data_IF_521353801470
#
_entry.id   IF_521353801470
#
_cell.length_a   1.000
_cell.length_b   1.000
_cell.length_c   1.000
_cell.angle_alpha   90.00
_cell.angle_beta   90.00
_cell.angle_gamma   90.00
#
_symmetry.space_group_name_H-M   'P 1'
#
loop_
_entity.id
_entity.type
_entity.pdbx_description
1 polymer ?
#
# COMPACT_ATOMS: atom_id res chain seq x y z
N UNK A 1 22.92 -27.79 11.21
CA UNK A 1 21.96 -27.65 12.58
C UNK A 1 21.76 -27.39 13.13
N UNK A 2 21.22 -26.75 14.23
CA UNK A 2 21.10 -26.72 15.65
C UNK A 2 19.44 -27.03 16.36
N UNK A 3 20.03 -27.82 17.10
CA UNK A 3 18.53 -27.99 17.94
C UNK A 3 17.56 -27.39 18.77
N UNK A 4 16.43 -26.87 18.37
CA UNK A 4 15.94 -25.91 19.51
C UNK A 4 14.81 -26.61 20.11
N UNK A 5 14.56 -26.72 21.50
CA UNK A 5 13.77 -26.63 22.26
C UNK A 5 12.49 -25.76 22.58
N UNK A 6 11.44 -26.20 22.78
CA UNK A 6 10.72 -24.84 23.38
C UNK A 6 9.57 -25.91 23.67
N UNK A 7 8.60 -24.72 24.54
CA UNK A 7 7.51 -25.36 25.21
C UNK A 7 6.12 -24.87 24.04
N UNK A 8 5.19 -25.29 23.44
CA UNK A 8 4.22 -24.51 22.84
C UNK A 8 2.75 -24.51 23.69
N UNK A 9 1.79 -23.50 24.28
CA UNK A 9 0.70 -23.80 24.47
C UNK A 9 0.13 -24.70 23.59
N UNK A 10 -0.86 -25.51 24.62
CA UNK A 10 -1.38 -27.01 23.78
C UNK A 10 -2.30 -26.26 22.68
N UNK A 11 -3.51 -25.25 22.69
CA UNK A 11 -4.05 -24.36 21.60
C UNK A 11 -2.92 -24.40 20.53
N UNK A 12 -1.66 -23.76 20.59
CA UNK A 12 -0.74 -23.69 19.30
C UNK A 12 -0.56 -24.70 18.89
N UNK A 13 -0.30 -26.18 19.59
CA UNK A 13 0.16 -27.14 19.46
C UNK A 13 -1.00 -27.70 18.65
N UNK A 14 -2.05 -27.94 19.46
CA UNK A 14 -3.34 -28.53 18.58
C UNK A 14 -3.74 -27.44 17.10
N UNK A 15 -3.41 -26.27 16.77
CA UNK A 15 -3.72 -25.25 15.66
C UNK A 15 -2.40 -26.41 14.24
N UNK A 16 -1.26 -26.04 14.84
CA UNK A 16 -0.20 -26.09 14.20
C UNK A 16 0.13 -27.73 13.61
N UNK A 17 -0.33 -28.63 14.49
CA UNK A 17 -0.51 -29.78 14.27
C UNK A 17 -1.61 -30.33 13.16
N UNK A 18 -2.61 -29.54 13.48
CA UNK A 18 -3.79 -29.31 12.07
C UNK A 18 -3.58 -29.00 11.06
N UNK A 19 -2.90 -27.80 10.97
CA UNK A 19 -3.37 -26.78 10.00
C UNK A 19 -2.38 -27.22 8.45
N UNK A 20 -2.40 -27.50 7.54
CA UNK A 20 -1.93 -27.23 6.11
C UNK A 20 -0.95 -26.40 6.10
N UNK A 21 0.41 -26.83 6.02
CA UNK A 21 1.16 -25.40 5.67
C UNK A 21 2.42 -26.58 4.83
N UNK A 22 2.37 -25.29 3.13
CA UNK A 22 2.63 -25.67 2.01
C UNK A 22 4.18 -26.32 1.78
N UNK A 23 5.19 -27.24 1.80
CA UNK A 23 6.36 -27.61 1.82
C UNK A 23 6.79 -28.46 3.24
N UNK A 24 5.63 -28.28 4.31
CA UNK A 24 6.05 -28.22 5.90
C UNK A 24 4.92 -29.83 6.18
N UNK A 25 5.45 -30.82 5.90
CA UNK A 25 4.50 -32.29 6.67
C UNK A 25 4.77 -32.43 7.99
N UNK A 26 5.96 -31.82 9.10
CA UNK A 26 5.88 -32.30 10.11
C UNK A 26 5.65 -30.75 10.99
N UNK A 27 5.30 -31.24 12.18
CA UNK A 27 5.60 -30.36 13.20
C UNK A 27 6.85 -29.17 13.06
N UNK A 28 7.78 -29.80 13.21
CA UNK A 28 9.17 -29.45 13.20
C UNK A 28 9.38 -28.58 12.03
N UNK A 29 8.49 -28.86 10.65
CA UNK A 29 8.77 -28.53 9.12
C UNK A 29 8.03 -27.02 9.36
N UNK A 30 6.78 -26.85 9.96
CA UNK A 30 5.77 -26.01 9.85
C UNK A 30 7.04 -24.49 11.08
N UNK A 31 7.30 -25.17 12.15
CA UNK A 31 7.68 -24.56 12.72
C UNK A 31 9.03 -23.30 12.45
N UNK A 32 10.17 -24.65 11.59
CA UNK A 32 10.99 -23.99 10.36
C UNK A 32 10.49 -22.69 9.72
N UNK A 33 9.60 -23.50 9.17
CA UNK A 33 8.42 -22.37 8.45
C UNK A 33 8.31 -20.68 8.98
N UNK A 34 7.69 -20.84 10.01
CA UNK A 34 7.22 -19.90 10.75
C UNK A 34 8.49 -18.68 11.29
N UNK A 35 9.73 -19.55 12.02
CA UNK A 35 10.70 -18.46 12.16
C UNK A 35 10.85 -18.18 10.67
N UNK A 36 11.51 -18.90 10.03
CA UNK A 36 11.99 -18.08 8.55
C UNK A 36 10.79 -16.71 8.18
N UNK A 37 9.48 -17.06 8.61
CA UNK A 37 8.93 -16.27 7.95
C UNK A 37 8.93 -14.65 9.13
N UNK A 38 9.37 -14.93 10.42
CA UNK A 38 9.22 -14.52 11.27
C UNK A 38 10.75 -13.40 11.12
N UNK A 39 11.30 -14.16 10.72
CA UNK A 39 12.80 -13.51 10.44
C UNK A 39 12.63 -12.58 9.18
N UNK A 40 12.16 -12.83 7.77
CA UNK A 40 11.83 -12.25 6.68
C UNK A 40 10.51 -10.57 7.24
N UNK A 41 10.00 -10.86 8.25
CA UNK A 41 9.32 -9.69 8.89
C UNK A 41 10.28 -8.93 9.11
N UNK A 42 11.25 -9.33 10.53
CA UNK A 42 12.15 -8.12 11.08
C UNK A 42 13.28 -7.97 10.42
N UNK A 43 14.14 -8.62 9.57
CA UNK A 43 15.32 -8.26 8.83
C UNK A 43 14.67 -7.41 7.63
N UNK A 44 13.37 -7.34 6.90
CA UNK A 44 13.22 -7.70 6.06
C UNK A 44 13.40 -8.25 5.09
N UNK A 45 12.91 -8.41 3.43
CA UNK A 45 13.29 -8.96 2.54
C UNK A 45 14.02 -8.28 1.54
N UNK A 46 15.14 -7.95 1.54
CA UNK A 46 15.87 -7.79 0.68
C UNK A 46 15.06 -7.79 -0.84
N UNK A 47 14.20 -8.51 -1.14
CA UNK A 47 14.08 -8.93 -2.66
C UNK A 47 12.44 -9.21 -2.80
N UNK A 48 12.31 -7.70 -3.43
CA UNK A 48 11.08 -7.76 -3.65
C UNK A 48 10.00 -8.85 -4.17
N UNK A 49 10.21 -9.10 -4.74
CA UNK A 49 9.23 -10.41 -5.14
C UNK A 49 9.07 -11.37 -3.88
N UNK A 50 10.07 -11.95 -3.12
CA UNK A 50 9.58 -12.58 -1.36
C UNK A 50 9.00 -11.86 -0.55
N UNK A 51 9.42 -10.68 -0.63
CA UNK A 51 7.82 -9.49 0.16
C UNK A 51 6.73 -9.35 -0.46
N UNK A 52 6.44 -9.29 -2.08
CA UNK A 52 5.34 -9.37 -2.31
C UNK A 52 5.24 -10.78 -2.43
N UNK A 53 5.38 -11.97 -2.74
CA UNK A 53 5.06 -13.07 -2.43
C UNK A 53 4.57 -13.35 -1.26
N UNK A 54 4.74 -12.83 0.37
CA UNK A 54 4.99 -12.89 1.44
C UNK A 54 3.34 -12.32 1.86
N UNK A 55 3.42 -11.19 1.22
CA UNK A 55 2.56 -10.02 1.60
C UNK A 55 0.79 -10.85 0.83
N UNK A 56 1.07 -11.55 -0.44
CA UNK A 56 0.15 -11.71 -1.40
C UNK A 56 -0.19 -13.27 -0.03
N UNK A 57 0.25 -14.22 0.09
CA UNK A 57 0.08 -15.04 0.97
C UNK A 57 -0.65 -14.84 2.18
N UNK A 58 -0.53 -13.69 2.85
CA UNK A 58 -1.20 -13.11 3.86
C UNK A 58 -2.53 -12.71 3.59
N UNK A 59 -2.93 -12.39 2.51
CA UNK A 59 -4.05 -12.23 1.99
C UNK A 59 -5.23 -12.84 1.35
N UNK A 60 -4.26 -14.70 0.97
CA UNK A 60 -5.17 -16.08 0.20
C UNK A 60 -6.27 -15.88 0.97
N UNK A 61 -6.20 -16.43 2.64
CA UNK A 61 -7.65 -16.67 3.17
C UNK A 61 -8.94 -15.38 2.82
N UNK A 62 -8.11 -14.22 2.35
CA UNK A 62 -9.56 -12.85 2.65
C UNK A 62 -9.97 -13.18 0.80
N UNK A 63 -9.02 -13.50 -0.11
CA UNK A 63 -8.67 -13.39 -1.77
C UNK A 63 -10.13 -14.69 -1.72
N UNK A 64 -9.47 -16.11 -1.19
CA UNK A 64 -10.93 -17.17 -1.15
C UNK A 64 -12.61 -17.23 -0.79
N UNK A 65 -12.75 -15.97 0.17
CA UNK A 65 -13.33 -15.61 0.81
C UNK A 65 -14.06 -14.53 -0.26
N UNK A 66 -13.60 -13.73 -0.65
CA UNK A 66 -13.84 -12.93 -1.45
C UNK A 66 -14.54 -13.59 -2.74
N UNK A 67 -13.70 -14.56 -3.51
CA UNK A 67 -13.73 -15.45 -4.44
C UNK A 67 -15.26 -16.36 -4.25
N UNK A 68 -15.53 -16.84 -3.11
CA UNK A 68 -16.51 -17.99 -2.67
C UNK A 68 -17.57 -16.77 -2.81
N UNK A 69 -17.99 -15.71 -1.90
CA UNK A 69 -19.49 -14.49 -2.38
C UNK A 69 -19.39 -14.08 -3.65
N UNK A 70 -18.25 -13.56 -4.36
CA UNK A 70 -18.72 -13.29 -5.57
C UNK A 70 -19.24 -14.45 -6.31
N UNK A 71 -19.24 -15.44 -6.52
CA UNK A 71 -19.55 -16.91 -6.94
C UNK A 71 -21.23 -17.05 -6.58
N UNK A 72 -21.00 -16.87 -5.20
CA UNK A 72 -22.33 -17.46 -4.71
C UNK A 72 -23.52 -16.35 -5.05
N UNK A 73 -23.12 -14.59 -5.40
CA UNK A 73 -24.10 -13.94 -5.28
C UNK A 73 -23.70 -13.35 -6.88
N UNK A 74 -23.04 -13.97 -7.80
CA UNK A 74 -22.67 -13.61 -8.91
C UNK A 74 -22.66 -11.99 -9.56
N UNK A 75 -21.72 -12.02 -8.31
CA UNK A 75 -21.32 -10.07 -8.36
C UNK A 75 -19.80 -10.08 -8.53
N UNK A 76 -19.42 -8.96 -9.06
CA UNK A 76 -17.46 -8.90 -8.83
C UNK A 76 -17.22 -7.45 -8.62
N UNK A 77 -16.01 -7.15 -7.99
CA UNK A 77 -15.84 -6.05 -7.65
C UNK A 77 -14.10 -5.96 -7.99
N UNK A 78 -14.02 -5.27 -9.17
CA UNK A 78 -12.95 -4.37 -9.72
C UNK A 78 -12.03 -3.46 -9.22
N UNK A 79 -12.95 -2.85 -7.78
CA UNK A 79 -12.12 -1.77 -7.07
C UNK A 79 -11.43 -3.08 -6.13
N UNK A 80 -12.23 -3.83 -5.15
CA UNK A 80 -11.33 -4.97 -4.48
C UNK A 80 -10.50 -5.39 -4.91
N UNK A 81 -10.19 -5.92 -6.63
CA UNK A 81 -9.68 -6.33 -7.06
C UNK A 81 -8.52 -5.63 -7.28
N UNK A 82 -8.58 -4.28 -7.30
CA UNK A 82 -7.47 -3.99 -7.26
C UNK A 82 -6.63 -3.31 -6.23
N UNK A 83 -7.11 -2.87 -5.42
CA UNK A 83 -6.98 -3.03 -3.64
C UNK A 83 -5.98 -4.13 -3.48
N UNK A 84 -6.25 -5.31 -3.81
CA UNK A 84 -5.66 -6.63 -3.39
C UNK A 84 -4.76 -6.62 -4.45
N UNK A 85 -4.29 -6.16 -4.90
CA UNK A 85 -2.89 -6.27 -5.95
C UNK A 85 -2.09 -5.44 -5.59
N UNK A 86 -2.80 -4.13 -5.32
CA UNK A 86 -1.89 -3.08 -5.40
C UNK A 86 -1.42 -2.69 -3.34
N UNK A 87 -2.22 -3.30 -2.90
CA UNK A 87 -1.55 -2.82 -1.83
C UNK A 87 -0.15 -3.74 -0.91
N UNK A 88 -0.70 -5.30 -1.58
CA UNK A 88 0.88 -6.25 -1.55
C UNK A 88 2.22 -5.41 -2.04
N UNK A 89 1.49 -4.94 -3.44
CA UNK A 89 2.95 -4.40 -4.03
C UNK A 89 3.42 -3.05 -2.93
N UNK A 90 2.45 -2.31 -2.94
CA UNK A 90 2.85 -0.84 -1.80
C UNK A 90 3.58 -1.58 -0.61
N UNK A 91 3.78 -2.42 -0.16
CA UNK A 91 3.63 -2.89 1.56
C UNK A 91 5.46 -3.66 1.16
N UNK A 92 4.88 -4.13 -0.42
CA UNK A 92 6.27 -5.71 -0.61
C UNK A 92 7.27 -4.16 -1.00
N UNK A 93 7.20 -3.24 -1.54
CA UNK A 93 8.35 -1.80 -1.72
C UNK A 93 8.61 -0.95 -0.67
N UNK A 94 8.13 -0.87 0.29
CA UNK A 94 8.69 -0.52 1.76
C UNK A 94 9.67 -1.64 2.20
N UNK A 95 9.14 -2.47 2.02
CA UNK A 95 9.47 -3.97 3.15
C UNK A 95 11.34 -4.40 2.67
N UNK A 96 11.28 -4.37 1.11
CA UNK A 96 12.46 -4.56 0.62
C UNK A 96 13.43 -3.06 0.22
N UNK A 97 12.88 -2.44 0.58
CA UNK A 97 13.68 -0.93 0.63
C UNK A 97 15.18 -0.78 1.85
N UNK A 98 16.16 -0.11 0.96
CA UNK A 98 17.46 -0.54 2.15
C UNK A 98 17.63 1.17 2.03
N UNK A 99 17.24 1.97 2.68
CA UNK A 99 17.35 2.98 3.19
C UNK A 99 18.90 3.40 3.99
N UNK A 100 19.45 4.19 3.53
CA UNK A 100 21.36 4.50 3.89
C UNK A 100 21.88 5.92 3.37
N UNK A 101 20.99 6.38 2.55
CA UNK A 101 21.65 7.82 2.25
C UNK A 101 20.12 8.50 1.79
N UNK A 102 19.86 10.06 1.29
CA UNK A 102 19.24 10.94 1.10
C UNK A 102 18.60 10.54 -0.29
N UNK A 103 19.68 9.98 -1.27
CA UNK A 103 19.13 9.60 -2.63
C UNK A 103 18.62 8.78 -2.60
N UNK A 104 18.72 6.98 -1.85
CA UNK A 104 17.89 5.84 -1.27
C UNK A 104 16.56 6.51 -0.79
N UNK A 105 16.77 7.08 -0.12
CA UNK A 105 15.39 7.68 0.67
C UNK A 105 14.76 8.15 -0.57
N UNK A 106 14.73 9.20 -1.39
CA UNK A 106 14.62 10.20 -2.28
C UNK A 106 13.94 9.02 -3.43
N UNK A 107 15.01 8.35 -4.00
CA UNK A 107 14.26 7.03 -4.64
C UNK A 107 13.07 6.39 -3.99
N UNK A 108 12.97 5.63 -2.89
CA UNK A 108 12.15 4.72 -2.10
C UNK A 108 10.37 5.61 -1.93
N UNK A 109 10.99 7.47 -1.69
CA UNK A 109 9.53 8.12 -2.02
C UNK A 109 9.17 8.41 -3.54
N UNK A 110 9.67 8.57 -4.02
CA UNK A 110 9.17 8.64 -5.92
C UNK A 110 8.46 7.48 -5.94
N UNK A 111 9.16 5.80 -5.90
CA UNK A 111 8.57 4.73 -6.28
C UNK A 111 7.30 4.29 -5.39
N UNK A 112 7.19 4.79 -4.08
CA UNK A 112 5.39 4.54 -3.28
C UNK A 112 4.73 6.13 -3.72
N UNK A 113 5.08 6.90 -3.91
CA UNK A 113 4.60 7.68 -4.72
C UNK A 113 3.81 7.65 -6.26
N UNK A 114 4.77 7.00 -6.90
CA UNK A 114 4.39 6.42 -8.25
C UNK A 114 3.16 5.36 -8.17
N UNK A 115 3.40 4.34 -6.92
CA UNK A 115 2.65 3.31 -7.09
C UNK A 115 1.71 3.66 -6.44
N UNK A 116 1.16 4.66 -5.64
CA UNK A 116 -0.22 4.88 -5.25
C UNK A 116 -1.00 6.01 -5.87
N UNK A 117 -0.02 7.04 -6.61
CA UNK A 117 -0.67 7.36 -8.07
C UNK A 117 -1.40 6.40 -8.93
N UNK A 118 -0.77 5.51 -9.08
CA UNK A 118 -1.01 3.91 -10.43
C UNK A 118 -2.59 3.24 -9.42
N UNK A 119 -2.42 3.64 -8.02
CA UNK A 119 -3.64 2.99 -7.44
C UNK A 119 -4.54 4.17 -7.46
N UNK A 120 -4.68 4.75 -6.97
CA UNK A 120 -5.19 6.29 -7.47
C UNK A 120 -5.80 6.09 -8.92
N UNK A 121 -5.69 5.81 -9.91
CA UNK A 121 -5.56 6.15 -11.26
C UNK A 121 -7.19 4.91 -11.56
N UNK A 122 -6.63 3.96 -11.11
CA UNK A 122 -7.33 2.92 -11.40
C UNK A 122 -8.45 2.96 -10.47
N UNK A 123 -8.58 2.95 -9.82
CA UNK A 123 -9.71 3.47 -8.58
C UNK A 123 -10.79 4.73 -9.22
N UNK A 124 -10.04 5.90 -9.52
CA UNK A 124 -10.74 6.99 -10.17
C UNK A 124 -11.15 6.62 -11.58
N UNK A 125 -10.65 5.34 -12.68
CA UNK A 125 -11.00 4.94 -13.67
C UNK A 125 -12.61 4.31 -13.73
N UNK A 126 -12.78 3.64 -12.55
CA UNK A 126 -14.04 3.55 -11.95
C UNK A 126 -14.98 3.93 -11.47
N UNK A 127 -14.75 5.13 -11.69
CA UNK A 127 -15.51 6.31 -11.16
C UNK A 127 -15.98 6.45 -12.65
N UNK A 128 -15.41 6.44 -13.89
CA UNK A 128 -16.08 7.20 -15.08
C UNK A 128 -17.42 6.72 -14.88
N UNK A 129 -17.85 5.51 -14.84
CA UNK A 129 -19.24 5.11 -14.93
C UNK A 129 -20.18 5.34 -14.04
N UNK A 130 -21.85 5.63 -14.46
CA UNK A 130 -22.53 5.63 -13.15
C UNK A 130 -21.95 5.11 -12.03
N UNK A 131 -21.96 3.40 -12.08
CA UNK A 131 -21.80 3.02 -10.94
C UNK A 131 -20.50 2.16 -11.06
N UNK A 132 -19.73 2.09 -9.90
CA UNK A 132 -18.57 1.63 -10.36
C UNK A 132 -18.34 0.05 -10.53
N UNK A 133 -17.63 -0.53 -11.16
CA UNK A 133 -17.60 -2.29 -10.56
C UNK A 133 -17.27 -2.70 -9.27
N UNK A 134 -18.26 -2.68 -8.09
CA UNK A 134 -17.91 -2.71 -7.01
C UNK A 134 -19.14 -3.17 -6.03
N UNK A 135 -18.83 -3.76 -5.18
CA UNK A 135 -20.05 -4.49 -4.41
C UNK A 135 -21.01 -3.11 -3.82
N UNK A 136 -20.51 -2.36 -3.42
CA UNK A 136 -21.15 -0.80 -3.45
C UNK A 136 -20.91 -0.21 -4.76
N UNK A 137 -21.56 -0.22 -5.70
CA UNK A 137 -21.50 1.26 -7.02
C UNK A 137 -20.87 2.61 -6.84
N UNK A 138 -21.54 3.23 -5.31
CA UNK A 138 -21.48 4.36 -5.60
C UNK A 138 -20.12 4.30 -4.42
N UNK A 139 -19.38 3.63 -4.05
CA UNK A 139 -17.92 3.88 -3.27
C UNK A 139 -16.91 4.37 -3.67
N UNK A 140 -16.59 4.92 -4.92
CA UNK A 140 -15.91 5.52 -5.60
C UNK A 140 -16.32 7.01 -5.47
N UNK A 141 -17.57 7.24 -6.07
CA UNK A 141 -18.41 8.85 -5.87
C UNK A 141 -18.43 8.97 -4.51
N UNK A 142 -18.39 8.37 -3.99
CA UNK A 142 -18.90 8.85 -2.25
C UNK A 142 -17.35 9.32 -1.86
N UNK A 143 -16.13 8.93 -2.55
CA UNK A 143 -15.02 9.34 -1.79
C UNK A 143 -13.96 10.51 -2.86
N UNK A 144 -14.60 10.33 -3.79
CA UNK A 144 -13.79 11.19 -4.72
C UNK A 144 -14.12 13.05 -5.04
N UNK A 145 -15.20 13.10 -3.77
CA UNK A 145 -15.17 14.73 -4.41
C UNK A 145 -14.07 15.45 -3.45
N UNK A 146 -13.77 15.24 -2.25
CA UNK A 146 -12.08 15.61 -1.74
C UNK A 146 -10.94 15.59 -2.83
N UNK A 147 -10.76 14.47 -3.17
CA UNK A 147 -9.77 14.41 -4.09
C UNK A 147 -9.85 14.86 -5.42
N UNK A 148 -10.95 15.60 -6.23
CA UNK A 148 -11.53 15.86 -7.16
C UNK A 148 -11.10 17.63 -6.95
N UNK A 149 -11.66 17.94 -5.94
CA UNK A 149 -11.16 19.34 -5.11
C UNK A 149 -9.27 19.76 -4.62
N UNK A 150 -8.81 18.66 -4.23
CA UNK A 150 -7.52 19.03 -3.98
C UNK A 150 -6.76 19.10 -5.41
N UNK A 151 -6.99 18.26 -6.42
CA UNK A 151 -6.69 18.18 -7.76
C UNK A 151 -6.62 19.39 -8.51
N UNK A 152 -7.87 19.81 -8.22
CA UNK A 152 -8.01 20.79 -9.12
C UNK A 152 -7.18 22.59 -8.44
N UNK A 153 -6.76 22.58 -6.88
CA UNK A 153 -6.28 23.21 -6.47
C UNK A 153 -4.79 23.36 -6.66
N UNK A 154 -4.05 22.27 -6.99
CA UNK A 154 -2.99 21.94 -7.39
C UNK A 154 -2.41 22.42 -8.94
N UNK A 155 -3.51 21.99 -9.54
CA UNK A 155 -3.33 22.55 -11.29
C UNK A 155 -4.04 23.61 -11.11
N UNK A 156 -4.54 24.97 -10.58
CA UNK A 156 -4.23 26.22 -10.86
C UNK A 156 -3.28 26.55 -10.49
N UNK A 157 -2.76 27.48 -11.74
CA UNK A 157 -1.29 28.41 -11.79
C UNK A 157 -1.44 29.36 -10.05
N UNK A 158 -0.11 29.00 -9.65
CA UNK A 158 -0.13 30.33 -8.57
C UNK A 158 -0.08 31.48 -9.72
N UNK A 159 -0.39 32.47 -8.38
CA UNK A 159 -0.60 33.68 -9.15
C UNK A 159 1.08 34.26 -9.19
N UNK A 160 1.72 34.82 -9.78
CA UNK A 160 2.92 35.65 -9.53
C UNK A 160 2.95 36.41 -8.67
N UNK A 161 3.75 36.20 -7.04
CA UNK A 161 4.33 36.67 -6.51
C UNK A 161 4.43 38.24 -6.36
N UNK A 162 3.33 39.39 -6.47
CA UNK A 162 2.94 40.61 -6.73
C UNK A 162 4.95 41.31 -6.13
N UNK A 163 5.49 41.82 -6.30
CA UNK A 163 6.81 42.25 -5.96
C UNK A 163 5.93 43.53 -5.65
N UNK A 164 5.65 43.87 -4.39
CA UNK A 164 5.55 45.39 -3.73
C UNK A 164 6.77 46.30 -3.94
N UNK A 165 6.86 46.68 -5.32
CA UNK A 165 7.53 48.20 -5.69
C UNK A 165 7.19 49.38 -4.56
N UNK A 166 8.15 49.01 -3.29
CA UNK A 166 8.50 50.14 -2.81
C UNK A 166 8.38 51.52 -3.28
N UNK A 167 7.38 52.23 -4.07
CA UNK A 167 8.04 53.77 -4.20
C UNK A 167 8.87 54.27 -3.36
N UNK A 168 9.40 55.02 -3.32
CA UNK A 168 10.65 55.48 -2.23
C UNK A 168 10.55 57.01 -2.58
N UNK A 169 8.77 57.88 -2.46
CA UNK A 169 8.79 59.28 -2.41
C UNK A 169 10.38 60.02 -1.98
N UNK A 170 11.17 60.49 -2.65
CA UNK A 170 12.06 61.22 -2.37
C UNK A 170 11.55 62.93 -2.20
N UNK A 171 11.04 63.25 -0.91
CA UNK A 171 11.11 64.69 -1.04
C UNK A 171 11.98 65.58 -0.51
N UNK A 172 12.66 66.21 -1.88
CA UNK A 172 13.68 67.46 -1.85
C UNK A 172 12.68 68.46 -0.97
N UNK A 173 13.71 69.27 0.17
CA UNK A 173 13.27 70.14 0.62
C UNK A 173 14.81 71.21 0.07
N UNK A 174 13.83 72.40 -0.30
CA UNK A 174 14.34 73.38 -0.87
C UNK A 174 14.52 74.02 0.25
N UNK A 175 15.81 74.63 0.29
CA UNK A 175 16.31 76.02 1.41
C UNK A 175 16.74 76.84 0.21
N UNK A 176 16.22 78.05 0.02
CA UNK A 176 16.66 79.40 0.22
C UNK A 176 17.06 80.43 0.84
#
# INVERSE_FOLDING_TARGET
MVPISGRLPDDLYAWLSTYPVEGAATVSDKVRVAVTHLKRTYEGDSNYLGALNMYRDLGRTTRQQIAAVEQAEYAHSDVLAALMEHLPALIATLNAAQVNSIESARALESQLVRRTMQLTETLLRQGITQRAAAFDGDVIHQNVARVCELARLISQPTPPATTATTATTAQGVDHG
#
